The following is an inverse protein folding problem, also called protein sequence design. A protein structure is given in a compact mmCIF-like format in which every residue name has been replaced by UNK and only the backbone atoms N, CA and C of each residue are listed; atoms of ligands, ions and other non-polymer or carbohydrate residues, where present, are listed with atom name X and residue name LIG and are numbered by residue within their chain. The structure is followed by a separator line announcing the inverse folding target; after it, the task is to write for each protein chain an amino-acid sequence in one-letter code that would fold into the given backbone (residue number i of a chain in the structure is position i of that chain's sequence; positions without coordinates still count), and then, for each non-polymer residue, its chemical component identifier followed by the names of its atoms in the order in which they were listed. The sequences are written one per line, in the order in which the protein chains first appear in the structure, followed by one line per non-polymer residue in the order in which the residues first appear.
data_IF_310008878505
#
_entry.id   IF_310008878505
#
_cell.length_a   1.000
_cell.length_b   1.000
_cell.length_c   1.000
_cell.angle_alpha   90.00
_cell.angle_beta   90.00
_cell.angle_gamma   90.00
#
_symmetry.space_group_name_H-M   'P 1'
#
loop_
_entity.id
_entity.type
_entity.pdbx_description
1 polymer ?
#
# COMPACT_ATOMS: atom_id res chain seq x y z
N UNK A 1 12.98 2.88 27.09
CA UNK A 1 12.45 2.05 28.07
C UNK A 1 13.72 1.44 28.28
N UNK A 2 14.49 0.29 29.26
CA UNK A 2 15.58 -0.11 29.62
C UNK A 2 15.67 -1.52 28.69
N UNK A 3 16.50 -1.51 28.19
CA UNK A 3 16.76 -2.74 26.99
C UNK A 3 16.80 -3.76 27.64
N UNK A 4 15.76 -4.68 27.67
CA UNK A 4 15.68 -5.95 27.86
C UNK A 4 16.58 -6.72 28.02
N UNK A 5 17.22 -7.15 29.12
CA UNK A 5 18.90 -7.88 29.07
C UNK A 5 18.96 -9.28 28.12
N UNK A 6 19.57 -9.86 27.23
CA UNK A 6 19.05 -10.50 25.95
C UNK A 6 19.20 -12.13 26.33
N UNK A 7 18.31 -12.44 26.87
CA UNK A 7 18.26 -13.55 27.36
C UNK A 7 18.36 -14.96 25.83
N UNK A 8 18.71 -15.90 26.18
CA UNK A 8 18.86 -17.06 25.32
C UNK A 8 17.63 -17.58 24.89
N UNK A 9 16.66 -17.65 25.15
CA UNK A 9 15.35 -17.19 24.17
C UNK A 9 15.18 -16.57 23.49
N UNK A 10 15.01 -14.96 23.41
CA UNK A 10 15.47 -13.81 22.75
C UNK A 10 16.18 -13.77 21.55
N UNK A 11 17.44 -14.67 21.80
CA UNK A 11 18.80 -14.86 20.84
C UNK A 11 18.24 -15.87 19.61
N UNK A 12 17.33 -16.58 20.16
CA UNK A 12 16.73 -17.77 19.59
C UNK A 12 15.67 -17.48 18.60
N UNK A 13 14.88 -16.53 18.80
CA UNK A 13 13.90 -16.27 18.49
C UNK A 13 14.28 -14.73 17.09
N UNK A 14 15.67 -13.75 18.03
CA UNK A 14 15.79 -13.32 16.74
C UNK A 14 16.39 -13.88 15.81
N UNK A 15 17.52 -14.84 15.72
CA UNK A 15 17.98 -15.72 14.86
C UNK A 15 17.15 -16.69 13.94
N UNK A 16 15.99 -17.46 14.19
CA UNK A 16 14.87 -18.10 13.93
C UNK A 16 14.17 -17.17 12.58
N UNK A 17 13.51 -15.70 13.19
CA UNK A 17 13.20 -14.41 12.43
C UNK A 17 14.07 -13.77 11.33
N UNK A 18 15.21 -13.88 11.56
CA UNK A 18 16.53 -13.26 10.57
C UNK A 18 16.61 -14.42 9.35
N UNK A 19 16.47 -15.93 9.88
CA UNK A 19 16.31 -16.90 9.30
C UNK A 19 15.20 -16.79 8.13
N UNK A 20 14.47 -16.87 8.74
CA UNK A 20 12.91 -17.04 7.91
C UNK A 20 13.10 -15.86 6.72
N UNK A 21 13.48 -14.63 7.12
CA UNK A 21 13.38 -13.41 6.44
C UNK A 21 14.52 -13.74 5.65
N UNK A 22 15.78 -14.10 5.71
CA UNK A 22 16.66 -14.05 4.54
C UNK A 22 15.99 -15.38 3.68
N UNK A 23 15.38 -16.10 4.18
CA UNK A 23 14.53 -17.62 3.36
C UNK A 23 13.53 -16.93 2.51
N UNK A 24 12.75 -15.85 2.66
CA UNK A 24 11.90 -14.80 1.97
C UNK A 24 12.65 -13.93 0.86
N UNK A 25 13.83 -13.56 1.21
CA UNK A 25 14.38 -12.52 -0.15
C UNK A 25 15.42 -13.28 -0.82
N UNK A 26 16.05 -14.31 -0.65
CA UNK A 26 16.99 -14.74 -1.20
C UNK A 26 16.52 -16.14 -1.80
N UNK A 27 15.26 -16.60 -1.30
CA UNK A 27 14.90 -17.88 -2.21
C UNK A 27 15.15 -19.03 -1.01
N UNK A 28 15.40 -20.23 -1.55
CA UNK A 28 15.89 -21.39 -0.73
C UNK A 28 17.43 -21.42 -0.62
N UNK A 29 17.84 -22.06 0.55
CA UNK A 29 19.47 -21.65 0.73
C UNK A 29 19.41 -22.91 1.15
N UNK A 30 20.77 -23.54 0.78
CA UNK A 30 21.18 -24.33 1.61
C UNK A 30 21.64 -24.29 3.24
N UNK A 31 21.94 -25.20 4.11
CA UNK A 31 22.16 -24.84 5.79
C UNK A 31 23.58 -24.26 5.37
N UNK A 32 24.57 -24.29 4.27
CA UNK A 32 26.10 -23.34 4.86
C UNK A 32 25.66 -22.04 4.75
N UNK A 33 25.08 -22.09 3.64
CA UNK A 33 24.35 -20.42 3.41
C UNK A 33 23.75 -19.80 4.34
N UNK A 34 23.00 -20.71 4.53
CA UNK A 34 22.04 -19.92 5.88
C UNK A 34 22.94 -19.54 7.01
N UNK A 35 24.18 -20.58 6.80
CA UNK A 35 24.97 -20.53 8.58
C UNK A 35 25.73 -19.21 8.05
N UNK A 36 26.35 -18.89 6.72
CA UNK A 36 27.30 -18.16 6.52
C UNK A 36 26.56 -16.08 6.60
N UNK A 37 25.31 -16.36 5.96
CA UNK A 37 24.98 -15.00 5.76
C UNK A 37 24.20 -14.62 7.04
N UNK A 38 24.16 -15.60 8.11
CA UNK A 38 23.26 -15.02 9.22
C UNK A 38 24.55 -15.37 10.25
N UNK A 39 26.01 -15.61 10.16
CA UNK A 39 27.01 -15.74 11.29
C UNK A 39 26.52 -16.72 11.67
N UNK A 40 25.99 -17.79 11.70
CA UNK A 40 25.74 -18.95 12.76
C UNK A 40 26.79 -20.13 12.65
N UNK A 41 27.01 -20.62 13.67
CA UNK A 41 27.78 -21.78 13.27
C UNK A 41 27.12 -23.31 12.68
N UNK A 42 27.64 -24.07 12.08
CA UNK A 42 26.79 -25.37 11.64
C UNK A 42 26.32 -25.75 12.64
N UNK A 43 26.56 -26.19 13.59
CA UNK A 43 25.88 -26.70 14.46
C UNK A 43 24.32 -26.00 14.93
N UNK A 44 24.44 -24.46 15.08
CA UNK A 44 23.77 -23.93 15.41
C UNK A 44 22.72 -23.41 14.34
N UNK A 45 22.92 -23.43 13.26
CA UNK A 45 21.88 -23.49 12.02
C UNK A 45 21.20 -24.67 11.42
N UNK A 46 22.20 -26.05 11.97
CA UNK A 46 21.65 -26.72 12.34
C UNK A 46 20.32 -26.80 12.81
N UNK A 47 20.40 -26.97 13.94
CA UNK A 47 19.18 -26.63 15.08
C UNK A 47 18.22 -26.01 14.97
N UNK A 48 18.64 -24.72 14.32
CA UNK A 48 17.60 -23.40 13.75
C UNK A 48 16.72 -24.19 13.06
N UNK A 49 17.30 -24.89 11.60
CA UNK A 49 16.32 -25.46 10.58
C UNK A 49 15.44 -26.34 11.36
N UNK A 50 16.40 -27.09 12.25
CA UNK A 50 15.43 -28.51 12.74
C UNK A 50 13.71 -27.77 13.75
N UNK A 51 14.30 -26.52 13.88
CA UNK A 51 12.99 -26.08 15.21
C UNK A 51 11.99 -25.29 13.94
N UNK A 52 12.91 -24.49 12.89
CA UNK A 52 11.83 -23.84 11.95
C UNK A 52 10.90 -25.35 11.42
N UNK A 53 11.47 -26.28 10.97
CA UNK A 53 10.69 -27.37 9.85
C UNK A 53 10.20 -28.15 11.50
N UNK A 54 10.26 -28.55 12.28
CA UNK A 54 9.25 -28.71 13.60
C UNK A 54 8.42 -28.27 13.58
N UNK A 55 8.00 -26.96 13.45
CA UNK A 55 6.67 -25.52 13.85
C UNK A 55 6.52 -25.58 12.39
N UNK A 56 6.85 -26.27 11.39
CA UNK A 56 5.93 -26.36 10.06
C UNK A 56 6.46 -24.79 9.23
N UNK A 57 7.58 -24.25 9.55
CA UNK A 57 7.87 -23.29 9.06
C UNK A 57 8.68 -22.83 7.81
N UNK A 58 9.77 -24.03 7.71
CA UNK A 58 10.33 -24.26 6.69
C UNK A 58 10.65 -25.66 6.65
N UNK A 59 10.50 -25.99 4.74
CA UNK A 59 10.58 -27.41 4.28
C UNK A 59 11.83 -27.64 3.63
N UNK A 60 12.30 -28.51 3.29
CA UNK A 60 13.40 -29.03 2.01
C UNK A 60 12.68 -28.60 0.60
N UNK A 61 12.87 -28.33 0.13
CA UNK A 61 12.36 -27.63 -1.45
C UNK A 61 12.70 -28.58 -2.26
N UNK A 62 14.17 -28.97 -2.37
CA UNK A 62 15.07 -29.21 -3.40
C UNK A 62 16.55 -29.71 -2.58
N UNK A 63 17.50 -29.88 -4.20
CA UNK A 63 18.54 -29.93 -3.51
C UNK A 63 20.17 -29.51 -4.38
N UNK A 64 20.87 -28.68 -3.78
CA UNK A 64 22.18 -28.55 -4.73
C UNK A 64 22.86 -29.60 -4.99
N UNK A 65 23.61 -29.66 -6.40
CA UNK A 65 24.43 -30.69 -6.38
C UNK A 65 25.87 -29.78 -5.85
N UNK A 66 26.31 -30.83 -4.99
CA UNK A 66 28.02 -30.31 -3.69
C UNK A 66 28.73 -30.86 -4.65
N UNK A 67 30.15 -30.48 -5.05
CA UNK A 67 31.24 -31.09 -5.81
C UNK A 67 31.40 -32.48 -5.47
N UNK A 68 32.41 -32.80 -4.86
CA UNK A 68 32.68 -34.31 -4.15
C UNK A 68 31.89 -35.11 -2.80
N UNK A 69 30.92 -34.55 -2.66
CA UNK A 69 29.78 -34.65 -1.59
C UNK A 69 28.64 -35.32 -1.94
N UNK A 70 27.65 -35.74 -0.90
CA UNK A 70 26.57 -35.93 -1.30
C UNK A 70 25.56 -34.13 -1.80
N UNK A 71 24.23 -33.94 -2.38
CA UNK A 71 23.42 -33.43 -2.35
C UNK A 71 23.35 -32.45 -1.15
N UNK A 72 23.45 -30.59 -1.09
CA UNK A 72 22.91 -30.04 0.12
C UNK A 72 21.81 -29.65 -0.38
N UNK A 73 20.48 -30.01 0.47
CA UNK A 73 19.05 -29.85 1.38
C UNK A 73 19.64 -28.22 0.89
N UNK A 74 18.14 -27.94 0.21
CA UNK A 74 17.56 -26.52 -0.48
C UNK A 74 16.34 -26.55 0.58
N UNK A 75 16.74 -25.64 1.62
CA UNK A 75 15.27 -25.14 2.46
C UNK A 75 14.87 -23.90 2.05
N UNK A 76 13.84 -24.04 2.63
CA UNK A 76 12.48 -22.68 1.94
C UNK A 76 11.18 -22.52 2.59
N UNK A 77 10.65 -21.55 3.20
CA UNK A 77 9.58 -21.07 3.57
C UNK A 77 8.31 -22.11 3.35
N UNK A 78 7.61 -22.46 4.36
CA UNK A 78 6.59 -22.88 4.08
C UNK A 78 5.36 -21.58 3.56
N UNK A 79 4.71 -21.81 2.01
CA UNK A 79 4.12 -20.80 1.39
C UNK A 79 2.99 -20.41 2.51
N UNK A 80 2.12 -22.04 2.69
CA UNK A 80 0.76 -22.37 3.45
C UNK A 80 0.96 -22.38 4.96
N UNK A 81 2.27 -21.78 5.19
CA UNK A 81 2.00 -21.99 7.03
C UNK A 81 1.20 -20.48 7.23
N UNK A 82 0.87 -19.82 6.68
CA UNK A 82 -0.36 -18.68 7.02
C UNK A 82 -0.84 -18.09 6.16
N UNK A 83 -2.07 -17.52 6.09
CA UNK A 83 -2.84 -17.08 4.83
C UNK A 83 -3.04 -15.70 5.37
N UNK A 84 -3.37 -14.57 4.59
CA UNK A 84 -3.75 -13.04 5.09
C UNK A 84 -4.77 -13.00 3.92
N UNK A 85 -5.71 -11.54 4.17
CA UNK A 85 -6.38 -11.34 3.22
C UNK A 85 -6.27 -9.73 3.44
N UNK A 86 -6.18 -9.19 2.29
CA UNK A 86 -5.93 -7.97 1.98
C UNK A 86 -7.33 -7.37 1.53
N UNK A 87 -7.82 -6.22 1.53
CA UNK A 87 -8.82 -5.63 0.96
C UNK A 87 -8.77 -4.08 0.28
N UNK A 88 -9.67 -3.72 -0.42
CA UNK A 88 -9.74 -2.47 -1.02
C UNK A 88 -11.29 -1.82 -0.39
N UNK A 89 -11.36 -1.00 0.02
CA UNK A 89 -12.95 -0.64 -0.17
C UNK A 89 -13.07 0.76 -1.01
N UNK A 90 -14.07 0.24 -1.62
CA UNK A 90 -14.38 1.73 -2.52
C UNK A 90 -16.23 1.95 -2.43
N UNK A 91 -16.91 3.10 -2.92
CA UNK A 91 -18.16 3.05 -3.06
C UNK A 91 -19.14 2.08 -3.43
N UNK A 92 -18.10 1.76 -5.09
CA UNK A 92 -18.68 0.84 -5.81
C UNK A 92 -18.23 -0.78 -5.80
N UNK A 93 -17.40 -0.92 -5.40
CA UNK A 93 -16.57 -2.28 -5.15
C UNK A 93 -16.44 -2.57 -3.56
N UNK A 94 -15.85 -3.85 -3.58
CA UNK A 94 -15.36 -3.92 -2.42
C UNK A 94 -14.41 -5.42 -3.21
N UNK A 95 -12.96 -5.00 -3.20
CA UNK A 95 -11.75 -6.06 -3.95
C UNK A 95 -11.14 -6.99 -2.13
N UNK A 96 -11.43 -8.28 -2.23
CA UNK A 96 -10.70 -8.78 -1.56
C UNK A 96 -9.79 -9.74 -2.36
N UNK A 97 -8.14 -9.93 -1.88
CA UNK A 97 -7.31 -11.03 -2.44
C UNK A 97 -6.72 -11.86 -0.86
N UNK A 98 -6.61 -13.13 -1.20
CA UNK A 98 -5.99 -14.14 -0.55
C UNK A 98 -4.54 -13.72 -1.20
N UNK A 99 -3.66 -14.01 0.30
CA UNK A 99 -2.04 -14.29 -0.44
C UNK A 99 -1.76 -15.30 0.79
N UNK A 100 -0.51 -15.62 0.75
CA UNK A 100 0.31 -17.15 1.48
C UNK A 100 1.16 -16.10 2.41
N UNK A 101 1.88 -16.58 3.38
CA UNK A 101 2.89 -15.77 3.79
C UNK A 101 4.02 -14.77 3.49
N UNK A 102 4.37 -15.51 1.93
CA UNK A 102 5.31 -15.10 1.06
C UNK A 102 4.61 -13.02 0.34
N UNK A 103 3.48 -13.59 0.32
CA UNK A 103 2.94 -12.29 0.12
C UNK A 103 2.49 -12.51 -1.52
N UNK A 104 2.62 -13.88 -2.00
CA UNK A 104 1.68 -14.10 -3.22
C UNK A 104 0.50 -14.25 -3.25
N UNK A 105 -0.33 -13.14 -3.80
CA UNK A 105 -1.89 -12.83 -4.18
C UNK A 105 -2.36 -14.13 -4.78
N UNK A 106 -3.08 -14.87 -4.46
CA UNK A 106 -3.32 -16.74 -4.82
C UNK A 106 -4.89 -16.26 -5.68
N UNK A 107 -5.50 -15.20 -5.19
CA UNK A 107 -6.96 -14.97 -6.16
C UNK A 107 -7.23 -13.40 -5.48
N UNK A 108 -7.99 -13.12 -6.25
CA UNK A 108 -8.46 -11.81 -6.10
C UNK A 108 -10.33 -11.84 -6.45
N UNK A 109 -10.89 -11.22 -5.57
CA UNK A 109 -12.58 -11.20 -6.09
C UNK A 109 -13.14 -10.07 -5.82
N UNK A 110 -13.97 -9.06 -6.54
CA UNK A 110 -14.58 -7.97 -6.61
C UNK A 110 -16.06 -8.61 -5.87
N UNK A 111 -16.56 -7.67 -5.14
CA UNK A 111 -17.86 -7.92 -4.99
C UNK A 111 -18.65 -6.01 -5.31
N UNK A 112 -19.93 -6.45 -5.64
CA UNK A 112 -20.68 -4.88 -5.83
C UNK A 112 -21.37 -4.79 -4.67
N UNK A 113 -21.27 -3.55 -3.31
CA UNK A 113 -21.36 -2.90 -2.29
C UNK A 113 -22.57 -2.84 -2.09
N UNK A 114 -23.69 -2.61 -3.57
CA UNK A 114 -24.39 -2.17 -3.43
C UNK A 114 -25.84 -2.58 -3.27
N UNK A 115 -26.61 -2.21 -2.11
CA UNK A 115 -27.29 -2.79 -1.65
C UNK A 115 -27.15 -3.08 -0.12
N UNK A 116 -26.14 -3.25 0.33
CA UNK A 116 -25.40 -3.84 1.66
C UNK A 116 -25.66 -2.54 2.90
N UNK A 117 -26.48 -2.60 3.55
CA UNK A 117 -26.66 -1.72 4.80
C UNK A 117 -25.59 -1.91 5.97
N UNK A 118 -24.52 -3.25 5.71
CA UNK A 118 -23.79 -2.88 6.73
C UNK A 118 -22.33 -3.09 5.77
N UNK A 119 -21.30 -2.53 6.38
CA UNK A 119 -20.08 -2.56 5.90
C UNK A 119 -19.31 -3.93 6.36
N UNK A 120 -19.47 -4.25 7.46
CA UNK A 120 -18.74 -5.70 8.11
C UNK A 120 -19.15 -6.90 7.44
N UNK A 121 -20.71 -7.32 6.80
CA UNK A 121 -21.34 -7.84 6.11
C UNK A 121 -20.42 -8.32 4.56
N UNK A 122 -20.70 -7.00 3.99
CA UNK A 122 -19.77 -7.30 2.60
C UNK A 122 -18.49 -7.29 3.00
N UNK A 123 -17.54 -7.14 3.73
CA UNK A 123 -16.14 -7.24 3.84
C UNK A 123 -16.31 -9.14 4.13
N UNK A 124 -17.07 -9.61 4.57
CA UNK A 124 -16.96 -10.74 5.36
C UNK A 124 -17.04 -11.88 3.70
N UNK A 125 -18.46 -11.57 3.28
CA UNK A 125 -18.57 -11.91 2.21
C UNK A 125 -18.01 -12.03 1.15
N UNK A 126 -16.93 -10.75 0.91
CA UNK A 126 -15.83 -10.92 -0.09
C UNK A 126 -14.69 -11.77 -0.05
N UNK A 127 -14.25 -11.90 1.26
CA UNK A 127 -13.12 -12.74 1.84
C UNK A 127 -13.91 -14.46 1.94
N UNK A 128 -15.14 -14.49 2.09
CA UNK A 128 -15.32 -15.72 1.84
C UNK A 128 -15.58 -16.44 0.89
N UNK A 129 -16.21 -15.40 -0.17
CA UNK A 129 -16.10 -15.52 -1.60
C UNK A 129 -14.42 -16.20 -2.16
N UNK A 130 -13.35 -14.89 -1.74
CA UNK A 130 -12.03 -15.46 -2.23
C UNK A 130 -11.49 -16.54 -1.63
N UNK A 131 -11.71 -16.65 -0.68
CA UNK A 131 -11.22 -18.05 0.50
C UNK A 131 -11.80 -19.18 -0.47
N UNK A 132 -13.14 -19.13 -0.72
CA UNK A 132 -13.42 -20.60 -1.21
C UNK A 132 -12.77 -20.05 -2.46
N UNK A 133 -12.37 -19.26 -3.39
CA UNK A 133 -12.09 -19.52 -5.07
C UNK A 133 -10.81 -19.97 -4.94
N UNK A 134 -9.81 -19.45 -3.64
CA UNK A 134 -8.57 -20.08 -3.16
C UNK A 134 -8.43 -21.52 -2.89
N UNK A 135 -9.84 -22.10 -2.62
CA UNK A 135 -9.62 -23.30 -1.63
C UNK A 135 -8.80 -23.08 -0.61
N UNK A 136 -9.24 -22.20 0.31
CA UNK A 136 -8.87 -22.24 1.59
C UNK A 136 -10.12 -22.24 2.41
N UNK A 137 -9.99 -22.57 3.06
CA UNK A 137 -10.34 -22.56 4.86
C UNK A 137 -10.37 -20.81 5.38
N UNK A 138 -11.77 -20.47 5.43
CA UNK A 138 -11.77 -19.11 6.22
C UNK A 138 -10.86 -18.61 7.86
N UNK A 139 -11.02 -20.06 8.40
CA UNK A 139 -10.09 -20.07 9.63
C UNK A 139 -8.95 -20.38 9.25
N UNK A 140 -8.27 -20.85 8.10
CA UNK A 140 -6.66 -20.48 8.27
C UNK A 140 -6.07 -18.78 7.59
N UNK A 141 -6.96 -17.92 7.55
CA UNK A 141 -6.71 -16.49 7.70
C UNK A 141 -6.70 -15.92 8.86
N UNK A 142 -5.31 -15.46 9.00
CA UNK A 142 -4.88 -15.02 10.34
C UNK A 142 -4.70 -13.61 10.77
N UNK A 143 -4.72 -12.78 9.35
CA UNK A 143 -4.57 -11.11 9.50
C UNK A 143 -5.66 -10.46 8.62
N UNK A 144 -6.60 -9.52 8.59
CA UNK A 144 -7.12 -8.89 7.46
C UNK A 144 -6.12 -7.43 7.70
N UNK A 145 -6.33 -7.11 6.79
CA UNK A 145 -5.66 -5.26 6.19
C UNK A 145 -6.65 -5.01 5.43
N UNK A 146 -7.62 -3.99 5.86
CA UNK A 146 -8.68 -3.04 4.59
C UNK A 146 -8.13 -2.03 4.29
N UNK A 147 -8.02 -1.72 3.04
CA UNK A 147 -7.51 -0.17 2.08
C UNK A 147 -9.48 0.44 2.19
N UNK A 148 -9.09 2.06 2.77
CA UNK A 148 -10.20 2.17 2.81
C UNK A 148 -10.10 3.79 2.60
N UNK A 149 -10.64 4.44 1.55
CA UNK A 149 -10.63 6.38 2.15
C UNK A 149 -11.18 6.81 2.79
N UNK A 150 -10.15 7.65 3.37
CA UNK A 150 -10.53 8.65 4.56
C UNK A 150 -9.70 8.46 5.73
N UNK A 151 -9.75 9.30 6.42
CA UNK A 151 -8.60 9.16 7.60
C UNK A 151 -8.78 8.24 8.87
N UNK A 152 -7.67 7.53 9.22
CA UNK A 152 -7.53 6.47 10.46
C UNK A 152 -7.13 6.99 10.98
N UNK A 153 -6.82 6.72 12.32
CA UNK A 153 -6.68 7.20 13.53
C UNK A 153 -5.36 6.33 14.02
N UNK A 154 -4.49 6.82 13.75
CA UNK A 154 -3.05 5.55 14.05
C UNK A 154 -3.03 5.36 15.37
N UNK A 155 -4.08 5.88 16.37
CA UNK A 155 -3.69 5.33 17.86
C UNK A 155 -4.78 4.21 17.86
N UNK A 156 -5.89 4.58 17.53
CA UNK A 156 -7.02 3.17 17.57
C UNK A 156 -6.80 2.54 16.29
N UNK A 157 -6.33 2.91 15.66
CA UNK A 157 -6.14 1.91 13.82
C UNK A 157 -8.14 2.06 13.42
N UNK A 158 -8.76 2.64 13.72
CA UNK A 158 -10.40 3.02 13.59
C UNK A 158 -10.63 4.28 12.52
N UNK A 159 -11.50 3.95 12.06
CA UNK A 159 -11.91 5.24 10.81
C UNK A 159 -12.20 6.14 11.57
N UNK A 160 -12.14 7.56 11.15
CA UNK A 160 -12.47 8.76 12.16
C UNK A 160 -13.61 9.63 10.93
N UNK A 161 -13.37 9.28 9.85
CA UNK A 161 -13.83 9.95 8.61
C UNK A 161 -13.77 9.28 7.55
N UNK A 162 -14.70 8.98 6.92
CA UNK A 162 -14.69 8.75 5.24
C UNK A 162 -15.64 9.83 4.05
N UNK A 163 -15.08 10.29 3.10
CA UNK A 163 -16.11 11.33 2.51
C UNK A 163 -17.00 10.55 1.63
N UNK A 164 -16.62 9.37 1.16
CA UNK A 164 -17.17 8.06 -0.22
C UNK A 164 -18.12 7.20 0.80
N UNK A 165 -17.51 6.97 2.04
CA UNK A 165 -18.56 5.66 2.56
C UNK A 165 -18.73 5.97 4.11
N UNK A 166 -20.24 6.74 4.07
CA UNK A 166 -20.79 7.15 5.07
C UNK A 166 -20.93 6.29 5.99
N UNK A 167 -21.41 4.75 5.81
CA UNK A 167 -21.23 3.65 6.74
C UNK A 167 -20.05 3.17 7.69
N UNK A 168 -18.86 3.68 6.98
CA UNK A 168 -17.75 3.57 7.28
C UNK A 168 -17.49 4.42 9.05
N UNK A 169 -17.31 4.16 9.72
CA UNK A 169 -17.52 5.45 11.02
C UNK A 169 -16.63 5.16 12.20
N UNK A 170 -16.16 5.76 13.19
CA UNK A 170 -16.01 5.06 14.72
C UNK A 170 -16.41 3.94 15.10
N UNK A 171 -16.09 2.97 15.41
CA UNK A 171 -16.39 1.68 15.82
C UNK A 171 -16.51 0.30 15.23
N UNK A 172 -16.06 0.43 13.53
CA UNK A 172 -15.99 -0.36 12.15
C UNK A 172 -15.18 -1.01 12.41
N UNK A 173 -13.90 -0.60 12.99
CA UNK A 173 -13.33 -1.89 13.16
C UNK A 173 -13.37 -2.74 14.63
N UNK A 174 -13.80 -2.42 15.82
CA UNK A 174 -14.13 -3.34 16.28
C UNK A 174 -15.38 -4.19 15.95
N UNK A 175 -16.66 -4.15 15.37
CA UNK A 175 -17.44 -4.66 14.29
C UNK A 175 -16.95 -5.79 13.56
N UNK A 176 -15.27 -5.43 12.84
CA UNK A 176 -14.92 -6.54 12.08
C UNK A 176 -13.95 -6.76 13.16
N UNK A 177 -13.60 -7.04 13.83
CA UNK A 177 -12.68 -7.89 14.89
C UNK A 177 -13.33 -8.88 15.61
N UNK A 178 -14.98 -8.61 15.80
CA UNK A 178 -15.69 -9.62 16.38
C UNK A 178 -16.25 -10.46 15.45
N UNK A 179 -16.74 -10.13 14.16
CA UNK A 179 -17.54 -10.83 12.99
C UNK A 179 -15.97 -12.04 12.71
N UNK A 180 -14.77 -11.11 12.25
CA UNK A 180 -13.59 -12.20 11.50
C UNK A 180 -13.07 -12.58 12.74
N UNK A 181 -13.25 -12.34 13.68
CA UNK A 181 -12.67 -13.63 15.03
C UNK A 181 -11.26 -12.95 14.68
N UNK A 182 -10.39 -12.29 14.29
CA UNK A 182 -8.76 -12.54 13.83
C UNK A 182 -8.76 -10.68 13.75
N UNK A 183 -7.10 -10.36 14.50
CA UNK A 183 -7.12 -9.30 13.94
C UNK A 183 -7.38 -8.48 12.66
N UNK A 184 -7.52 -7.29 12.94
CA UNK A 184 -8.05 -6.60 11.49
C UNK A 184 -7.16 -5.09 11.91
N UNK A 185 -6.49 -4.70 10.52
CA UNK A 185 -6.32 -3.50 10.22
C UNK A 185 -6.76 -2.77 9.21
N UNK A 186 -7.00 -1.37 9.70
CA UNK A 186 -7.77 -0.46 8.69
C UNK A 186 -6.43 0.47 8.19
N UNK A 187 -6.40 1.01 7.31
CA UNK A 187 -5.64 1.83 6.68
C UNK A 187 -6.03 2.67 5.47
N UNK A 188 -5.72 3.93 5.50
CA UNK A 188 -5.93 5.01 4.66
C UNK A 188 -5.26 4.15 2.90
N UNK A 189 -6.18 4.38 2.03
CA UNK A 189 -5.97 3.99 0.97
C UNK A 189 -4.66 4.30 -0.08
N UNK A 190 -4.26 5.13 -0.22
CA UNK A 190 -2.96 6.21 -0.19
C UNK A 190 -1.60 5.68 0.78
N UNK A 191 -1.93 5.61 1.65
CA UNK A 191 -0.66 5.14 2.38
C UNK A 191 -0.15 3.66 2.26
N UNK A 192 -1.51 2.65 1.91
CA UNK A 192 -1.33 1.37 0.91
C UNK A 192 -0.61 1.79 -0.08
N UNK A 193 -1.09 2.13 -1.07
CA UNK A 193 -0.27 1.94 -2.57
C UNK A 193 0.83 2.96 -2.39
N UNK A 194 1.85 3.45 -1.28
CA UNK A 194 2.55 4.01 -0.75
C UNK A 194 4.14 3.03 -0.10
N UNK A 195 3.17 1.40 0.33
CA UNK A 195 3.56 0.55 0.89
C UNK A 195 3.86 -0.43 -0.18
N UNK A 196 3.21 -0.55 -1.20
CA UNK A 196 3.13 -1.24 -2.37
C UNK A 196 4.11 -1.02 -3.09
N UNK A 197 4.27 0.57 -3.50
CA UNK A 197 5.32 1.42 -4.15
C UNK A 197 6.67 0.93 -3.84
N UNK A 198 7.13 1.34 -2.25
CA UNK A 198 8.20 0.95 -1.57
C UNK A 198 8.45 -0.58 -1.59
N UNK A 199 7.88 -1.68 -2.20
CA UNK A 199 7.82 -2.85 -1.44
C UNK A 199 8.39 -3.48 -2.88
N UNK A 200 7.42 -3.21 -4.10
CA UNK A 200 7.57 -3.68 -5.32
C UNK A 200 7.63 -2.70 -6.45
N UNK A 201 7.81 -1.51 -6.46
CA UNK A 201 7.20 -0.55 -7.15
C UNK A 201 8.39 0.37 -7.57
N UNK A 202 8.19 1.89 -7.69
CA UNK A 202 9.01 2.52 -8.32
C UNK A 202 10.11 3.25 -6.86
N UNK A 203 9.46 2.74 -5.58
CA UNK A 203 10.55 3.24 -4.27
C UNK A 203 10.68 2.17 -3.83
N UNK A 204 11.18 1.18 -4.28
CA UNK A 204 12.01 -0.12 -3.90
C UNK A 204 13.70 -0.05 -2.86
N UNK A 205 14.31 1.11 -3.45
CA UNK A 205 15.59 1.87 -3.28
C UNK A 205 15.41 2.66 -2.32
N UNK A 206 14.04 3.64 -2.04
CA UNK A 206 14.25 4.85 -1.23
C UNK A 206 13.78 4.62 0.42
N UNK A 207 14.03 4.81 0.93
CA UNK A 207 14.07 5.74 2.63
C UNK A 207 12.60 6.60 2.88
N UNK A 208 12.81 7.66 2.06
CA UNK A 208 12.19 9.14 1.67
C UNK A 208 11.94 9.27 0.94
N UNK A 209 9.89 9.03 0.40
CA UNK A 209 9.63 9.94 -0.56
C UNK A 209 7.98 10.10 -0.31
N UNK A 210 7.64 10.78 -1.67
CA UNK A 210 5.71 11.30 -1.17
C UNK A 210 5.25 10.64 -2.96
N UNK A 211 4.13 9.37 -2.08
CA UNK A 211 3.50 9.04 -3.11
C UNK A 211 2.26 10.10 -3.31
N UNK A 212 2.40 10.82 -4.44
CA UNK A 212 1.11 11.88 -4.95
C UNK A 212 0.16 10.75 -5.13
N UNK A 213 -0.86 10.90 -5.12
CA UNK A 213 -2.19 10.08 -5.45
C UNK A 213 -3.26 11.09 -5.86
N UNK A 214 -3.22 10.33 -7.29
CA UNK A 214 -4.14 11.66 -8.56
C UNK A 214 -5.70 10.78 -8.66
N UNK A 215 -6.50 11.23 -8.64
CA UNK A 215 -7.83 10.30 -9.32
C UNK A 215 -8.97 11.46 -8.67
N UNK A 216 -10.22 11.03 -8.54
CA UNK A 216 -11.45 11.77 -8.12
C UNK A 216 -10.72 12.82 -7.15
N UNK A 217 -10.69 12.45 -6.03
CA UNK A 217 -9.45 13.15 -5.31
C UNK A 217 -7.91 12.60 -5.26
N UNK A 218 -7.45 14.14 -4.19
CA UNK A 218 -5.90 13.96 -3.98
C UNK A 218 -5.44 13.89 -3.02
N UNK A 219 -4.53 12.71 -2.72
CA UNK A 219 -4.30 12.39 -1.31
C UNK A 219 -1.99 11.92 -1.63
N UNK A 220 -1.81 12.31 -0.21
CA UNK A 220 -0.23 12.17 -0.30
C UNK A 220 -0.12 11.05 0.66
N UNK A 221 0.41 9.85 0.35
CA UNK A 221 1.39 8.96 1.11
C UNK A 221 2.50 9.54 1.46
N UNK A 222 3.12 9.42 2.50
CA UNK A 222 4.65 10.08 3.23
C UNK A 222 5.27 9.03 4.13
N UNK A 223 6.46 8.71 3.29
CA UNK A 223 7.57 7.63 3.87
C UNK A 223 8.64 8.27 4.35
N UNK A 224 9.22 8.24 5.46
CA UNK A 224 10.08 8.56 6.17
C UNK A 224 10.85 7.82 7.07
N UNK A 225 12.70 7.77 6.71
CA UNK A 225 12.90 6.74 7.41
C UNK A 225 12.88 5.23 6.92
N UNK A 226 11.66 4.74 5.63
CA UNK A 226 11.55 3.61 5.79
C UNK A 226 9.92 3.47 6.24
N UNK A 227 9.58 4.41 7.23
CA UNK A 227 7.91 3.90 7.88
C UNK A 227 7.18 4.78 7.17
N UNK A 228 5.92 4.97 7.21
CA UNK A 228 4.82 5.70 6.84
C UNK A 228 4.65 6.40 7.87
N UNK A 229 4.48 7.90 7.61
CA UNK A 229 4.52 9.01 8.47
C UNK A 229 2.57 9.71 8.32
N UNK A 230 2.05 8.97 9.35
CA UNK A 230 0.96 9.29 9.79
C UNK A 230 -0.17 10.52 9.83
N UNK A 231 1.05 11.01 10.65
CA UNK A 231 0.66 12.68 11.62
C UNK A 231 -0.18 12.18 12.63
N UNK A 232 -0.30 13.11 13.82
CA UNK A 232 -0.61 12.88 14.89
C UNK A 232 -2.41 12.30 14.84
N UNK A 233 -3.10 12.59 14.16
CA UNK A 233 -4.66 12.18 13.82
C UNK A 233 -4.91 11.25 12.69
N UNK A 234 -3.71 11.05 11.76
CA UNK A 234 -3.70 10.38 10.44
C UNK A 234 -3.88 11.08 9.48
N UNK A 235 -4.46 12.59 9.79
CA UNK A 235 -4.70 13.35 8.51
C UNK A 235 -3.33 13.92 7.73
N UNK A 236 -1.86 13.66 7.45
CA UNK A 236 -1.04 13.73 6.74
C UNK A 236 -1.10 12.92 5.81
N UNK A 237 -0.61 14.26 4.84
CA UNK A 237 -1.09 13.66 3.59
C UNK A 237 -2.37 14.31 2.91
N UNK A 238 -3.49 14.80 3.63
CA UNK A 238 -4.69 15.31 3.14
C UNK A 238 -4.16 16.91 1.54
N UNK A 239 -3.65 16.48 1.32
CA UNK A 239 -2.90 17.53 0.15
C UNK A 239 -4.17 18.34 -0.51
N UNK A 240 -4.98 17.53 -0.89
CA UNK A 240 -6.36 18.24 -1.54
C UNK A 240 -6.69 19.53 -0.61
N UNK A 241 -6.50 19.53 0.61
CA UNK A 241 -6.60 20.91 1.21
C UNK A 241 -5.40 21.91 1.51
N UNK A 242 -4.24 21.94 0.65
CA UNK A 242 -3.25 22.45 0.57
C UNK A 242 -3.16 23.86 -0.35
N UNK A 243 -3.09 25.29 0.62
CA UNK A 243 -3.66 26.36 -0.01
C UNK A 243 -2.33 26.44 -1.14
N UNK A 244 -2.98 26.61 -2.23
CA UNK A 244 -1.83 27.06 -3.44
C UNK A 244 -2.02 27.68 -3.82
N UNK A 245 -1.18 28.84 -4.54
CA UNK A 245 -1.45 29.85 -5.87
C UNK A 245 -2.42 29.19 -7.04
N UNK A 246 -3.52 30.02 -7.21
CA UNK A 246 -4.25 30.04 -8.20
C UNK A 246 -5.95 29.32 -7.88
N UNK A 247 -5.31 28.46 -6.93
CA UNK A 247 -6.83 28.05 -6.53
C UNK A 247 -7.42 29.16 -5.58
N UNK A 248 -9.01 28.78 -5.48
CA UNK A 248 -9.70 29.70 -3.92
C UNK A 248 -9.20 28.81 -2.49
N UNK A 249 -9.07 29.55 -1.48
CA UNK A 249 -9.23 29.13 -0.57
C UNK A 249 -9.93 27.92 0.02
N UNK A 250 -9.13 26.97 0.24
CA UNK A 250 -10.07 25.34 0.82
C UNK A 250 -11.24 25.83 2.20
N UNK A 251 -12.34 25.34 1.08
CA UNK A 251 -13.60 25.27 2.01
C UNK A 251 -14.01 24.39 2.75
N UNK A 252 -13.90 24.20 4.42
CA UNK A 252 -13.66 23.10 5.13
C UNK A 252 -15.57 23.28 5.22
N UNK A 253 -16.10 22.34 4.66
CA UNK A 253 -17.75 22.04 4.49
C UNK A 253 -17.48 21.38 6.09
N UNK A 254 -18.33 22.37 7.08
CA UNK A 254 -18.75 21.77 8.28
C UNK A 254 -19.82 20.70 8.10
N UNK A 255 -20.29 19.94 8.68
CA UNK A 255 -20.58 18.33 8.78
C UNK A 255 -21.84 18.10 7.75
N UNK A 256 -21.72 17.28 6.93
CA UNK A 256 -22.19 17.01 5.60
C UNK A 256 -23.94 17.03 6.70
N UNK A 257 -24.85 17.67 5.76
CA UNK A 257 -26.45 18.73 5.71
C UNK A 257 -26.79 17.40 4.67
N UNK A 258 -27.16 16.29 5.10
CA UNK A 258 -28.28 15.59 4.48
C UNK A 258 -27.76 15.02 3.00
N UNK A 259 -26.83 13.88 2.75
CA UNK A 259 -26.63 12.84 1.81
C UNK A 259 -26.07 13.61 0.46
N UNK A 260 -25.55 15.27 0.45
CA UNK A 260 -24.54 15.41 -0.40
C UNK A 260 -23.07 14.64 -0.14
N UNK A 261 -22.12 14.01 -0.59
CA UNK A 261 -20.97 13.93 -0.38
C UNK A 261 -20.32 15.51 -0.54
N UNK A 262 -19.35 15.55 0.59
CA UNK A 262 -18.42 16.64 0.96
C UNK A 262 -17.73 16.74 0.20
N UNK A 263 -17.55 17.60 -1.08
CA UNK A 263 -16.25 17.91 -2.26
C UNK A 263 -15.74 18.52 -1.51
N UNK A 264 -14.05 18.99 -1.27
CA UNK A 264 -13.16 19.57 -0.86
C UNK A 264 -13.25 20.99 -2.32
N UNK A 265 -13.83 22.04 -1.68
CA UNK A 265 -13.93 22.88 -2.99
C UNK A 265 -13.05 23.74 -2.69
N UNK A 266 -11.70 24.31 -3.75
CA UNK A 266 -10.72 24.81 -3.36
C UNK A 266 -9.41 24.29 -3.12
N UNK A 267 -8.20 25.29 -3.16
CA UNK A 267 -7.01 24.28 -2.45
C UNK A 267 -6.82 23.68 -3.68
N UNK A 268 -5.72 23.10 -3.56
CA UNK A 268 -5.17 21.89 -4.53
C UNK A 268 -5.90 20.72 -5.41
N UNK A 269 -6.83 20.15 -4.56
CA UNK A 269 -8.01 19.74 -5.03
C UNK A 269 -9.12 20.15 -6.35
N UNK A 270 -8.99 21.69 -6.05
CA UNK A 270 -9.77 23.02 -7.33
C UNK A 270 -8.90 22.89 -8.08
N UNK A 271 -7.58 22.73 -7.93
CA UNK A 271 -6.59 23.34 -9.48
C UNK A 271 -6.05 21.81 -9.98
N UNK A 272 -6.49 20.70 -9.59
CA UNK A 272 -5.74 19.60 -9.92
C UNK A 272 -6.42 18.20 -9.96
N UNK A 273 -7.68 18.33 -8.93
CA UNK A 273 -8.42 17.05 -8.48
C UNK A 273 -9.27 16.80 -10.09
N UNK A 274 -10.15 15.23 -9.77
CA UNK A 274 -10.74 14.51 -11.26
C UNK A 274 -11.47 15.69 -11.87
N UNK A 275 -12.64 15.99 -10.86
CA UNK A 275 -13.32 16.95 -11.89
C UNK A 275 -12.72 17.97 -13.19
N UNK A 276 -11.55 18.71 -12.30
CA UNK A 276 -10.61 19.79 -12.69
C UNK A 276 -10.16 19.46 -13.97
N UNK A 277 -9.54 17.53 -13.99
CA UNK A 277 -8.81 17.34 -14.78
C UNK A 277 -9.97 16.63 -16.11
N UNK A 278 -11.18 16.61 -16.13
CA UNK A 278 -12.27 16.27 -17.07
C UNK A 278 -12.56 17.60 -17.60
N UNK A 279 -12.30 18.73 -16.72
CA UNK A 279 -13.09 19.79 -17.14
C UNK A 279 -12.06 20.23 -18.32
N UNK A 280 -10.72 20.22 -17.89
CA UNK A 280 -9.20 20.15 -18.73
C UNK A 280 -9.85 19.83 -20.26
N UNK A 281 -10.07 19.05 -20.32
CA UNK A 281 -10.64 17.64 -21.47
C UNK A 281 -11.49 18.01 -21.93
N UNK A 282 -12.78 18.59 -21.83
CA UNK A 282 -13.45 19.13 -22.21
C UNK A 282 -13.58 20.61 -22.66
N UNK A 283 -12.55 21.22 -21.99
CA UNK A 283 -11.70 22.27 -22.68
C UNK A 283 -10.89 21.93 -24.51
N UNK A 284 -10.42 21.12 -24.16
CA UNK A 284 -9.66 20.74 -25.12
C UNK A 284 -10.81 19.56 -26.27
N UNK A 285 -11.80 19.59 -26.12
CA UNK A 285 -13.14 18.78 -26.67
C UNK A 285 -13.16 17.59 -26.87
N UNK A 286 -12.67 16.81 -25.35
CA UNK A 286 -12.61 15.75 -24.68
C UNK A 286 -13.66 15.38 -23.93
N UNK A 287 -14.60 14.59 -24.03
CA UNK A 287 -16.03 14.79 -22.51
C UNK A 287 -15.18 13.19 -22.13
N UNK A 288 -14.44 13.14 -21.28
CA UNK A 288 -13.60 11.93 -20.80
C UNK A 288 -14.67 11.51 -19.77
N UNK A 289 -15.16 10.19 -19.62
CA UNK A 289 -15.86 9.77 -18.54
C UNK A 289 -15.30 9.36 -16.96
N UNK A 290 -13.76 9.66 -17.13
CA UNK A 290 -12.78 9.37 -15.58
C UNK A 290 -12.24 10.38 -15.62
N UNK A 291 -11.07 10.66 -14.72
CA UNK A 291 -9.82 11.75 -14.87
C UNK A 291 -8.68 10.97 -15.12
N UNK A 292 -8.73 9.50 -15.18
CA UNK A 292 -7.80 8.40 -16.14
C UNK A 292 -8.26 8.89 -17.26
N UNK A 293 -9.33 8.40 -18.06
CA UNK A 293 -9.57 8.72 -19.69
C UNK A 293 -9.28 9.69 -20.19
N UNK A 294 -9.54 11.28 -19.73
CA UNK A 294 -9.02 12.68 -19.76
C UNK A 294 -7.43 12.34 -20.43
N UNK A 295 -6.81 11.62 -19.19
CA UNK A 295 -5.18 11.96 -19.35
C UNK A 295 -4.47 10.70 -20.27
N UNK A 296 -5.09 9.86 -20.48
CA UNK A 296 -5.14 8.71 -21.59
C UNK A 296 -5.33 8.92 -22.85
N UNK A 297 -6.36 9.47 -22.77
CA UNK A 297 -6.71 10.82 -24.33
C UNK A 297 -5.33 11.36 -24.37
N UNK A 298 -5.38 12.36 -23.86
CA UNK A 298 -3.92 13.28 -23.52
C UNK A 298 -2.75 12.81 -24.41
N UNK A 299 -1.85 11.84 -23.41
CA UNK A 299 -1.25 10.94 -23.94
C UNK A 299 -1.03 10.59 -25.11
N UNK A 300 -2.12 10.03 -26.01
CA UNK A 300 -2.40 9.34 -26.77
C UNK A 300 -2.82 9.73 -28.64
N UNK A 301 -3.42 11.16 -27.92
CA UNK A 301 -4.42 12.07 -28.56
C UNK A 301 -3.53 12.41 -29.91
N UNK A 302 -1.88 12.45 -30.09
CA UNK A 302 -1.12 13.41 -30.51
C UNK A 302 -0.70 15.25 -30.06
N UNK A 303 -0.28 15.85 -31.03
CA UNK A 303 -0.38 17.16 -30.81
C UNK A 303 -1.46 17.95 -30.58
N UNK A 304 -2.67 17.32 -30.63
CA UNK A 304 -4.11 17.98 -30.22
C UNK A 304 -4.46 18.15 -28.34
N UNK A 305 -3.87 17.11 -28.30
CA UNK A 305 -4.20 16.89 -27.00
C UNK A 305 -2.67 17.16 -25.76
N UNK A 306 -1.50 17.23 -26.38
CA UNK A 306 -0.95 17.44 -25.41
C UNK A 306 -0.71 18.84 -25.19
N UNK A 307 -1.60 20.07 -24.88
CA UNK A 307 -1.30 20.72 -24.33
C UNK A 307 -2.44 20.63 -23.08
N UNK A 308 -3.34 20.00 -23.17
CA UNK A 308 -3.53 19.54 -21.64
C UNK A 308 -3.05 18.68 -20.45
N UNK A 309 -1.82 17.99 -21.63
CA UNK A 309 -1.10 16.96 -20.45
C UNK A 309 -0.31 18.37 -20.13
N UNK A 310 0.41 19.49 -20.63
CA UNK A 310 1.09 20.44 -20.45
C UNK A 310 0.37 21.42 -19.30
N UNK A 311 -0.30 21.61 -19.14
CA UNK A 311 -1.31 22.60 -18.26
C UNK A 311 -1.51 21.59 -17.35
N UNK A 312 -1.94 20.55 -17.17
CA UNK A 312 -1.71 19.66 -16.25
C UNK A 312 -0.62 19.09 -15.24
N UNK A 313 0.59 19.28 -16.16
CA UNK A 313 1.59 19.02 -15.27
C UNK A 313 1.88 20.56 -14.73
N UNK A 314 1.46 21.33 -15.67
CA UNK A 314 1.89 22.65 -14.85
C UNK A 314 1.22 23.30 -13.53
N UNK A 315 0.18 22.50 -13.44
CA UNK A 315 -0.69 22.65 -12.11
C UNK A 315 -0.29 21.49 -11.13
N UNK A 316 -0.12 20.41 -11.27
CA UNK A 316 0.59 19.33 -10.71
C UNK A 316 1.73 19.86 -9.78
N UNK A 317 2.89 20.61 -10.93
CA UNK A 317 3.96 20.83 -10.35
C UNK A 317 3.67 21.66 -9.01
N UNK A 318 2.48 22.34 -9.09
CA UNK A 318 2.85 23.66 -7.62
C UNK A 318 2.08 23.18 -6.40
N UNK A 319 1.61 21.44 -6.80
CA UNK A 319 1.63 20.80 -5.44
C UNK A 319 3.23 20.42 -5.25
N UNK A 320 3.55 19.41 -6.18
CA UNK A 320 4.68 18.71 -5.94
C UNK A 320 5.93 20.06 -5.59
N UNK A 321 5.56 21.05 -5.92
CA UNK A 321 7.19 22.12 -5.16
C UNK A 321 6.69 22.64 -3.68
N UNK A 322 5.16 22.30 -3.49
CA UNK A 322 4.70 22.53 -1.98
C UNK A 322 5.13 21.38 -0.66
N UNK A 323 5.16 20.55 -1.89
CA UNK A 323 5.50 19.21 -1.00
C UNK A 323 6.91 19.10 -0.60
N UNK A 324 7.92 19.40 -1.24
CA UNK A 324 9.02 19.48 -1.65
C UNK A 324 9.52 20.17 -1.01
N UNK A 325 9.69 21.81 -1.13
CA UNK A 325 10.10 22.74 0.12
C UNK A 325 9.66 22.20 1.65
N UNK A 326 8.43 21.33 1.84
CA UNK A 326 8.21 21.03 3.69
C UNK A 326 8.88 19.69 3.87
N UNK A 327 9.04 18.78 3.47
CA UNK A 327 9.30 17.29 2.87
C UNK A 327 10.64 16.91 2.99
N UNK A 328 11.49 17.35 1.43
CA UNK A 328 12.23 17.47 0.90
C UNK A 328 12.44 15.67 0.25
N UNK A 329 11.88 14.80 0.08
CA UNK A 329 11.28 13.60 -0.21
C UNK A 329 12.72 13.06 -0.78
N UNK A 330 12.85 13.79 -1.77
CA UNK A 330 14.09 13.34 -2.81
C UNK A 330 13.17 12.90 -4.15
N UNK A 331 12.24 11.74 -4.17
CA UNK A 331 11.35 10.97 -4.87
C UNK A 331 9.81 11.38 -4.80
N UNK A 332 9.28 11.79 -5.66
CA UNK A 332 7.80 11.55 -5.57
C UNK A 332 6.99 10.99 -6.71
N UNK A 333 6.83 9.90 -6.01
CA UNK A 333 5.80 8.77 -7.37
C UNK A 333 4.34 9.44 -7.67
N UNK A 334 4.20 9.77 -8.80
CA UNK A 334 2.74 9.99 -9.44
C UNK A 334 2.04 8.78 -9.74
N UNK A 335 0.76 8.29 -8.75
CA UNK A 335 0.19 7.12 -8.38
C UNK A 335 -1.58 7.40 -8.93
N UNK A 336 -2.76 6.84 -8.67
CA UNK A 336 -3.66 7.06 -9.24
C UNK A 336 -3.90 6.30 -10.22
N UNK A 337 -5.21 6.79 -10.85
CA UNK A 337 -5.75 6.51 -12.61
C UNK A 337 -5.23 7.82 -13.10
N UNK A 338 -4.81 9.11 -12.83
CA UNK A 338 -4.59 9.98 -13.40
C UNK A 338 -2.98 9.39 -13.62
N UNK A 339 -2.22 9.64 -12.69
CA UNK A 339 -0.78 9.54 -12.57
C UNK A 339 -0.14 8.20 -13.19
N UNK A 340 -1.00 6.68 -13.23
CA UNK A 340 -1.08 5.86 -14.17
C UNK A 340 -1.41 6.12 -15.41
N UNK A 341 -1.84 6.65 -16.37
CA UNK A 341 -2.79 7.17 -17.16
C UNK A 341 -1.38 7.84 -18.50
N UNK A 342 -0.72 9.10 -17.23
CA UNK A 342 0.06 10.06 -17.63
C UNK A 342 1.60 9.44 -17.84
N UNK A 343 1.60 8.65 -16.93
CA UNK A 343 2.73 8.08 -17.20
C UNK A 343 4.19 8.60 -17.20
N UNK A 344 5.21 8.04 -17.46
CA UNK A 344 6.27 8.59 -17.72
C UNK A 344 6.62 10.17 -18.44
N UNK A 345 5.44 10.24 -19.19
CA UNK A 345 5.38 11.68 -20.09
C UNK A 345 4.83 12.46 -19.09
N UNK A 346 3.81 12.25 -18.20
CA UNK A 346 3.04 13.11 -17.10
C UNK A 346 4.40 13.56 -16.14
N UNK A 347 4.96 12.63 -15.46
CA UNK A 347 6.05 12.77 -14.50
C UNK A 347 6.97 13.27 -14.67
N UNK A 348 7.45 13.27 -16.10
CA UNK A 348 8.96 14.33 -17.01
C UNK A 348 8.22 15.88 -16.62
N UNK A 349 7.39 15.81 -17.33
CA UNK A 349 7.03 16.86 -17.42
C UNK A 349 6.17 17.74 -15.89
N UNK A 350 6.20 17.26 -15.12
CA UNK A 350 5.78 17.77 -13.43
C UNK A 350 7.37 18.47 -12.98
N UNK A 351 8.19 16.86 -13.43
CA UNK A 351 9.55 16.83 -12.72
C UNK A 351 10.41 18.24 -13.30
N UNK A 352 10.20 18.85 -14.56
CA UNK A 352 10.52 19.71 -15.43
C UNK A 352 9.97 21.17 -14.84
N UNK A 353 8.86 21.17 -14.58
CA UNK A 353 8.19 22.34 -14.10
C UNK A 353 8.10 22.64 -12.50
N UNK A 354 8.30 21.74 -11.56
CA UNK A 354 8.35 21.54 -10.41
C UNK A 354 10.00 21.82 -10.13
N UNK A 355 11.32 21.53 -10.61
CA UNK A 355 12.59 21.59 -10.51
C UNK A 355 12.68 23.85 -11.02
N UNK A 356 12.00 24.09 -11.11
CA UNK A 356 11.64 26.05 -11.55
C UNK A 356 11.60 26.16 -9.87
N UNK A 357 10.69 25.70 -9.73
CA UNK A 357 9.90 26.05 -8.21
C UNK A 357 10.70 25.64 -7.09
N UNK A 358 11.27 24.52 -6.94
CA UNK A 358 12.02 23.99 -5.53
C UNK A 358 13.37 24.40 -5.59
N UNK A 359 13.85 24.93 -4.16
CA UNK A 359 15.75 24.79 -4.39
C UNK A 359 16.10 23.35 -4.18
N UNK A 360 15.58 22.25 -3.88
CA UNK A 360 16.31 20.89 -4.67
C UNK A 360 15.48 20.34 -5.17
N UNK A 361 15.21 20.44 -6.67
CA UNK A 361 14.42 19.49 -7.49
C UNK A 361 13.97 18.13 -7.22
N UNK A 362 12.87 18.12 -7.11
CA UNK A 362 12.39 16.31 -6.51
C UNK A 362 12.69 15.59 -7.82
N UNK A 363 13.09 14.25 -7.83
CA UNK A 363 12.65 13.03 -8.26
C UNK A 363 11.26 12.88 -8.75
N UNK A 364 10.42 12.90 -10.31
CA UNK A 364 9.47 12.59 -10.44
C UNK A 364 9.04 11.23 -11.31
N UNK A 365 8.57 10.35 -10.71
CA UNK A 365 8.81 9.17 -11.55
C UNK A 365 6.77 8.50 -11.60
N UNK A 366 6.66 7.99 -12.67
CA UNK A 366 5.14 7.44 -12.32
C UNK A 366 5.12 5.95 -11.50
N UNK A 367 4.09 5.70 -10.92
CA UNK A 367 3.74 4.43 -9.94
C UNK A 367 4.40 3.49 -11.02
N UNK A 368 4.67 2.07 -10.32
CA UNK A 368 5.00 1.01 -11.07
C UNK A 368 4.07 0.22 -10.69
N UNK A 369 3.70 0.02 -9.56
CA UNK A 369 2.71 -1.14 -9.15
C UNK A 369 0.92 -0.38 -10.08
N UNK A 370 0.76 -1.53 -11.49
CA UNK A 370 0.29 -1.78 -12.56
C UNK A 370 -1.02 -1.63 -11.89
N UNK A 371 -1.09 -2.96 -11.49
CA UNK A 371 -2.20 -3.70 -10.30
C UNK A 371 -2.68 -2.36 -9.24
N UNK A 372 -4.34 -3.02 -8.82
CA UNK A 372 -4.69 -2.52 -7.68
C UNK A 372 -3.28 -2.03 -6.45
N UNK A 373 -2.98 -1.03 -6.25
CA UNK A 373 -1.97 -0.82 -5.23
C UNK A 373 -2.50 -0.69 -4.15
N UNK A 374 -3.47 -0.54 -3.83
CA UNK A 374 -4.06 -0.51 -2.46
C UNK A 374 -4.03 -1.60 -2.04
N UNK A 375 -4.81 -2.63 -2.68
CA UNK A 375 -5.13 -4.07 -2.60
C UNK A 375 -3.59 -4.84 -1.99
N UNK A 376 -2.74 -4.47 -2.99
CA UNK A 376 -0.91 -4.90 -2.77
C UNK A 376 -0.48 -4.27 -1.48
N UNK A 377 -1.04 -3.29 -1.04
CA UNK A 377 -0.20 -2.08 0.16
C UNK A 377 -1.11 -2.99 1.47
N UNK A 378 -2.54 -3.59 1.78
CA UNK A 378 -3.25 -4.10 2.27
C UNK A 378 -2.19 -5.62 2.46
N UNK A 379 -1.96 -6.43 1.33
CA UNK A 379 -2.22 -7.80 1.69
C UNK A 379 -0.33 -7.60 2.09
N UNK A 380 0.73 -6.91 1.43
CA UNK A 380 1.74 -6.21 2.05
C UNK A 380 1.84 -6.20 3.50
N UNK A 381 0.92 -5.23 4.05
CA UNK A 381 0.58 -4.76 5.63
C UNK A 381 0.28 -6.21 6.49
N UNK A 382 -0.70 -6.93 5.71
CA UNK A 382 -1.10 -8.18 6.53
C UNK A 382 -0.02 -9.07 6.74
N UNK A 383 0.51 -9.41 5.83
CA UNK A 383 1.86 -10.27 5.88
C UNK A 383 2.98 -9.90 6.66
N UNK A 384 3.37 -8.96 6.77
CA UNK A 384 4.55 -7.85 7.87
C UNK A 384 3.99 -8.32 9.33
N UNK A 385 2.52 -8.28 9.55
CA UNK A 385 1.66 -8.47 10.59
C UNK A 385 1.38 -10.11 11.20
N UNK A 386 1.28 -10.83 10.14
CA UNK A 386 1.20 -12.30 10.27
C UNK A 386 2.72 -12.72 10.40
N UNK A 387 3.64 -12.32 9.52
CA UNK A 387 5.12 -13.03 9.73
C UNK A 387 5.72 -12.44 11.49
N UNK A 388 5.00 -11.17 11.71
CA UNK A 388 5.24 -11.01 13.12
C UNK A 388 4.88 -11.96 14.33
N UNK A 389 3.44 -12.36 14.10
CA UNK A 389 2.99 -13.77 15.01
C UNK A 389 3.60 -14.81 14.62
N UNK A 390 3.52 -14.91 13.41
CA UNK A 390 4.17 -16.86 13.44
C UNK A 390 5.43 -16.59 13.56
N UNK A 391 6.44 -15.78 12.97
CA UNK A 391 7.66 -16.08 13.36
C UNK A 391 8.04 -15.74 14.91
N UNK A 392 7.42 -15.06 15.47
CA UNK A 392 7.72 -15.13 16.82
C UNK A 392 7.71 -16.50 17.27
N UNK A 393 8.21 -17.53 18.65
CA UNK A 393 8.17 -18.38 18.85
C UNK A 393 6.88 -18.46 19.58
N UNK A 394 5.83 -19.82 20.23
CA UNK A 394 4.78 -19.50 21.42
C UNK A 394 5.76 -19.23 22.51
N UNK A 395 4.74 -17.86 23.42
CA UNK A 395 4.73 -17.51 24.24
C UNK A 395 5.00 -18.58 25.44
#
# INVERSE_FOLDING_TARGET
MPARPGTPTLLREINDRTALELLLVSGPLTRAELGEHTGLSKVTASQLLSRLEARGLVQVVGSRAGGRGPNAALYGVVASCAYVAGLTIGPDSVTAGIADITGDIAVEVTVDPNGADEPVRVVHDAVDKAARSAGISFSDIRVFAIGTPGMVDPRTGDVRFSFDLPAWHEGVLDSLRNDLGRPVMIENDVNLAALAERSVGAATRESDFALLWLSVGLGLGVVIDGELYRGRSGAAGEVGYLPVPGAPAPVTVAEPRSGALPTIGGAFQALAGGETVMSLAAEHGFDAPTPGAAVEWAVTGGESAEPLLDELAGRLAVGVASICVVLDPGLVVLAGEVGLAGGEQLAARVQRRAAAMCPNPPSVVASQVEANSVLRGAVLAAVERARGEVFAGPE
#
